data_IF_019755492110
#
_entry.id   IF_019755492110
#
_cell.length_a   1.000
_cell.length_b   1.000
_cell.length_c   1.000
_cell.angle_alpha   90.00
_cell.angle_beta   90.00
_cell.angle_gamma   90.00
#
_symmetry.space_group_name_H-M   'P 1'
#
loop_
_entity.id
_entity.type
_entity.pdbx_description
1 polymer ?
#
# COMPACT_ATOMS: atom_id res chain seq x y z
N UNK A 1 -32.86 -14.13 -48.40
CA UNK A 1 -32.71 -15.83 -47.65
C UNK A 1 -31.68 -15.79 -47.12
N UNK A 2 -31.44 -14.82 -46.07
CA UNK A 2 -30.23 -14.72 -44.93
C UNK A 2 -30.30 -15.76 -44.34
N UNK A 3 -29.56 -17.14 -44.15
CA UNK A 3 -29.22 -17.98 -42.91
C UNK A 3 -29.58 -17.81 -41.90
N UNK A 4 -30.28 -17.77 -41.00
CA UNK A 4 -29.64 -18.11 -39.32
C UNK A 4 -29.07 -18.71 -39.08
N UNK A 5 -27.87 -18.42 -38.66
CA UNK A 5 -26.71 -19.08 -38.03
C UNK A 5 -27.01 -19.37 -36.60
N UNK A 6 -28.58 -19.90 -36.23
CA UNK A 6 -28.73 -20.66 -34.93
C UNK A 6 -27.04 -21.22 -34.41
N UNK A 7 -26.26 -20.64 -33.56
CA UNK A 7 -25.43 -21.87 -33.20
C UNK A 7 -25.96 -21.86 -31.83
N UNK A 8 -26.82 -22.90 -31.49
CA UNK A 8 -26.91 -23.70 -30.21
C UNK A 8 -25.94 -24.71 -30.10
N UNK A 9 -24.97 -23.81 -29.87
CA UNK A 9 -23.70 -25.10 -29.05
C UNK A 9 -23.62 -24.97 -27.26
N UNK A 10 -24.53 -26.12 -26.84
CA UNK A 10 -24.61 -25.97 -25.74
C UNK A 10 -23.17 -25.85 -25.05
N UNK A 11 -23.09 -25.46 -23.89
CA UNK A 11 -21.42 -24.85 -23.59
C UNK A 11 -20.98 -26.06 -22.85
N UNK A 12 -20.18 -26.16 -23.12
CA UNK A 12 -19.18 -27.67 -22.20
C UNK A 12 -19.42 -27.47 -20.67
N UNK A 13 -19.84 -28.48 -19.93
CA UNK A 13 -19.94 -27.99 -18.77
C UNK A 13 -18.32 -27.89 -17.87
N UNK A 14 -18.54 -26.63 -17.57
CA UNK A 14 -17.65 -26.58 -16.32
C UNK A 14 -17.75 -27.18 -14.83
N UNK A 15 -16.45 -27.81 -14.32
CA UNK A 15 -16.37 -28.73 -13.28
C UNK A 15 -15.67 -28.26 -12.49
N UNK A 16 -15.48 -28.17 -10.94
CA UNK A 16 -14.84 -27.48 -10.11
C UNK A 16 -15.40 -27.93 -8.93
N UNK A 17 -14.08 -27.80 -8.08
CA UNK A 17 -14.29 -27.69 -6.65
C UNK A 17 -14.99 -26.47 -6.00
N UNK A 18 -15.83 -26.26 -5.20
CA UNK A 18 -16.34 -24.87 -4.72
C UNK A 18 -15.57 -24.46 -3.02
N UNK A 19 -15.07 -23.01 -3.34
CA UNK A 19 -14.63 -22.54 -1.93
C UNK A 19 -15.74 -21.20 -1.87
N UNK A 20 -16.26 -21.18 -0.72
CA UNK A 20 -17.72 -20.35 -0.05
C UNK A 20 -16.98 -19.34 0.57
N UNK A 21 -16.94 -18.25 0.01
CA UNK A 21 -17.05 -16.38 1.25
C UNK A 21 -17.50 -15.66 1.00
N UNK A 22 -18.50 -15.16 1.85
CA UNK A 22 -19.10 -13.83 1.94
C UNK A 22 -18.39 -12.49 1.72
N UNK A 23 -16.75 -12.81 1.85
CA UNK A 23 -15.75 -12.03 1.87
C UNK A 23 -14.48 -12.04 0.97
N UNK A 24 -14.42 -11.90 -0.06
CA UNK A 24 -13.36 -12.23 -1.39
C UNK A 24 -12.36 -12.22 -0.42
N UNK A 25 -11.83 -11.45 0.25
CA UNK A 25 -10.43 -11.36 0.92
C UNK A 25 -9.97 -12.59 1.89
N UNK A 26 -11.01 -13.18 2.53
CA UNK A 26 -10.71 -14.27 2.92
C UNK A 26 -11.09 -15.88 2.14
N UNK A 27 -11.77 -15.86 1.30
CA UNK A 27 -11.67 -16.54 -0.19
C UNK A 27 -10.77 -16.58 -0.81
N UNK A 28 -10.36 -15.71 -1.38
CA UNK A 28 -8.56 -15.51 -1.92
C UNK A 28 -7.37 -16.00 -1.36
N UNK A 29 -7.46 -16.14 0.12
CA UNK A 29 -6.43 -16.81 0.96
C UNK A 29 -6.55 -18.94 0.96
N UNK A 30 -7.49 -19.22 0.35
CA UNK A 30 -7.92 -20.38 0.67
C UNK A 30 -8.00 -21.63 -1.12
N UNK A 31 -8.83 -20.02 -2.10
CA UNK A 31 -9.02 -21.01 -3.02
C UNK A 31 -7.50 -20.96 -4.00
N UNK A 32 -7.26 -22.07 -4.75
CA UNK A 32 -6.59 -22.62 -5.26
C UNK A 32 -6.93 -22.21 -7.10
N UNK A 33 -5.86 -22.32 -8.43
CA UNK A 33 -6.44 -22.27 -9.66
C UNK A 33 -7.44 -23.29 -10.02
N UNK A 34 -7.98 -22.93 -10.80
CA UNK A 34 -8.96 -23.81 -11.03
C UNK A 34 -10.22 -24.39 -10.38
N UNK A 35 -10.21 -23.74 -9.21
CA UNK A 35 -11.53 -24.24 -8.34
C UNK A 35 -12.60 -23.06 -8.85
N UNK A 36 -13.90 -23.11 -7.97
CA UNK A 36 -14.88 -21.97 -8.19
C UNK A 36 -14.69 -21.46 -6.91
N UNK A 37 -15.06 -19.62 -6.95
CA UNK A 37 -15.48 -18.87 -6.15
C UNK A 37 -16.79 -19.23 -5.96
N UNK A 38 -17.28 -18.73 -4.95
CA UNK A 38 -18.85 -18.67 -4.26
C UNK A 38 -18.61 -17.56 -3.33
N UNK A 39 -19.06 -16.48 -4.15
CA UNK A 39 -19.55 -14.96 -3.56
C UNK A 39 -20.73 -14.04 -3.05
N UNK A 40 -20.39 -13.60 -2.05
CA UNK A 40 -22.00 -13.12 -2.10
C UNK A 40 -21.70 -10.95 -2.24
N UNK A 41 -21.24 -10.59 -2.89
CA UNK A 41 -20.85 -9.05 -3.27
C UNK A 41 -21.92 -8.42 -4.32
N UNK A 42 -22.51 -7.37 -3.88
CA UNK A 42 -23.04 -6.54 -4.70
C UNK A 42 -22.42 -5.47 -5.15
N UNK A 43 -22.24 -5.02 -6.50
CA UNK A 43 -21.20 -3.86 -7.07
C UNK A 43 -19.90 -4.55 -6.64
N UNK A 44 -19.77 -5.67 -7.57
CA UNK A 44 -17.87 -6.26 -7.28
C UNK A 44 -16.80 -4.96 -7.65
N UNK A 45 -16.32 -4.72 -7.04
CA UNK A 45 -15.01 -3.66 -7.17
C UNK A 45 -13.93 -3.96 -7.44
N UNK A 46 -13.31 -3.34 -8.21
CA UNK A 46 -11.59 -3.45 -8.92
C UNK A 46 -10.72 -4.09 -8.32
N UNK A 47 -10.52 -4.00 -6.87
CA UNK A 47 -9.63 -4.80 -6.70
C UNK A 47 -9.83 -5.73 -5.58
N UNK A 48 -11.62 -6.17 -5.99
CA UNK A 48 -11.60 -7.51 -5.00
C UNK A 48 -11.46 -8.29 -6.39
N UNK A 49 -12.21 -7.92 -7.76
CA UNK A 49 -12.11 -8.32 -9.15
C UNK A 49 -10.33 -9.12 -9.26
N UNK A 50 -9.66 -7.82 -8.77
CA UNK A 50 -8.12 -8.32 -9.55
C UNK A 50 -7.73 -9.48 -8.55
N UNK A 51 -8.00 -9.44 -7.06
CA UNK A 51 -7.36 -10.51 -6.19
C UNK A 51 -8.29 -11.44 -6.76
N UNK A 52 -9.18 -11.96 -6.90
CA UNK A 52 -9.62 -13.50 -7.73
C UNK A 52 -9.11 -13.46 -8.73
N UNK A 53 -8.32 -12.84 -9.77
CA UNK A 53 -7.98 -13.09 -10.85
C UNK A 53 -6.56 -13.69 -10.58
N UNK A 54 -6.06 -13.34 -9.68
CA UNK A 54 -4.96 -13.57 -9.54
C UNK A 54 -4.33 -15.34 -8.87
N UNK A 55 -5.78 -15.39 -8.49
CA UNK A 55 -6.17 -16.73 -7.82
C UNK A 55 -6.23 -17.53 -9.40
N UNK A 56 -6.40 -17.24 -10.22
CA UNK A 56 -7.11 -17.94 -11.93
C UNK A 56 -8.61 -18.98 -11.35
N UNK A 57 -9.42 -18.74 -10.54
CA UNK A 57 -10.78 -19.53 -10.21
C UNK A 57 -11.45 -19.62 -11.63
N UNK A 58 -11.68 -21.21 -13.11
CA UNK A 58 -12.50 -21.51 -13.26
C UNK A 58 -13.67 -20.69 -13.83
N UNK A 59 -14.18 -20.22 -12.49
CA UNK A 59 -15.67 -19.47 -12.54
C UNK A 59 -15.75 -18.77 -10.91
N UNK A 60 -16.76 -17.70 -11.21
CA UNK A 60 -17.12 -16.74 -10.55
C UNK A 60 -18.47 -17.10 -10.06
N UNK A 61 -18.99 -17.60 -8.98
CA UNK A 61 -20.61 -17.72 -8.49
C UNK A 61 -20.94 -16.75 -7.79
N UNK A 62 -21.66 -15.59 -7.76
CA UNK A 62 -22.07 -14.56 -7.26
C UNK A 62 -23.59 -14.62 -6.56
N UNK A 63 -23.83 -14.70 -5.38
CA UNK A 63 -25.09 -15.13 -5.06
C UNK A 63 -25.53 -13.43 -4.92
N UNK A 64 -25.20 -12.75 -5.15
CA UNK A 64 -25.43 -10.74 -5.48
C UNK A 64 -25.32 -10.50 -6.79
N UNK A 65 -25.82 -9.48 -7.60
CA UNK A 65 -25.44 -8.95 -8.39
C UNK A 65 -24.34 -8.21 -8.64
N UNK A 66 -23.57 -8.70 -9.60
CA UNK A 66 -21.97 -8.18 -9.59
C UNK A 66 -22.13 -6.53 -10.08
N UNK A 67 -22.94 -6.04 -10.86
CA UNK A 67 -23.32 -4.51 -10.90
C UNK A 67 -24.95 -4.12 -10.63
N UNK A 68 -25.17 -3.51 -9.60
CA UNK A 68 -26.72 -3.18 -9.54
C UNK A 68 -27.04 -2.19 -10.45
N UNK A 69 -26.44 -1.76 -10.91
CA UNK A 69 -26.45 -0.16 -11.77
C UNK A 69 -26.54 0.86 -11.20
N UNK A 70 -26.55 1.12 -9.67
CA UNK A 70 -26.43 2.44 -8.88
C UNK A 70 -25.11 2.91 -8.78
N UNK A 71 -23.48 2.05 -8.86
CA UNK A 71 -22.24 2.19 -9.18
C UNK A 71 -21.39 2.10 -10.56
N UNK A 72 -20.74 2.85 -10.44
CA UNK A 72 -19.84 2.34 -11.58
C UNK A 72 -18.77 1.34 -11.18
N UNK A 73 -19.28 -0.09 -11.45
CA UNK A 73 -18.00 -1.15 -11.21
C UNK A 73 -17.03 -1.54 -12.11
N UNK A 74 -16.50 -1.56 -12.29
CA UNK A 74 -15.19 -2.61 -13.22
C UNK A 74 -15.08 -4.20 -13.00
N UNK A 75 -15.32 -4.25 -12.24
CA UNK A 75 -15.03 -5.54 -11.37
C UNK A 75 -15.68 -6.62 -12.17
N UNK A 76 -16.86 -7.19 -12.65
CA UNK A 76 -17.35 -7.75 -13.50
C UNK A 76 -16.44 -7.67 -15.05
N UNK A 77 -16.01 -6.59 -15.57
CA UNK A 77 -15.38 -6.43 -16.12
C UNK A 77 -14.14 -7.37 -16.29
N UNK A 78 -13.59 -6.69 -15.39
CA UNK A 78 -12.36 -7.39 -15.19
C UNK A 78 -11.99 -9.17 -15.20
N UNK A 79 -13.11 -9.82 -14.84
CA UNK A 79 -12.84 -10.75 -14.28
C UNK A 79 -13.67 -11.27 -16.28
N UNK A 80 -13.90 -11.43 -16.93
CA UNK A 80 -14.34 -11.52 -18.08
C UNK A 80 -13.21 -11.35 -18.65
N UNK A 81 -12.18 -10.28 -18.76
CA UNK A 81 -11.06 -9.79 -19.80
C UNK A 81 -10.25 -11.23 -19.45
N UNK A 82 -9.96 -11.23 -17.91
CA UNK A 82 -9.26 -12.26 -17.40
C UNK A 82 -9.95 -13.98 -18.27
N UNK A 83 -10.57 -13.89 -18.77
CA UNK A 83 -11.27 -14.85 -19.61
C UNK A 83 -12.45 -16.09 -18.39
N UNK A 84 -12.72 -15.77 -16.99
CA UNK A 84 -13.22 -16.22 -16.13
C UNK A 84 -14.87 -16.06 -15.91
N UNK A 85 -15.38 -17.28 -16.19
CA UNK A 85 -17.00 -17.57 -16.19
C UNK A 85 -16.95 -17.10 -15.10
N UNK A 86 -18.44 -15.59 -15.24
CA UNK A 86 -19.15 -15.61 -13.95
C UNK A 86 -20.15 -15.55 -14.01
N UNK A 87 -21.38 -16.30 -13.48
CA UNK A 87 -22.58 -16.42 -13.28
C UNK A 87 -22.95 -15.41 -12.05
N UNK A 88 -24.32 -14.30 -12.26
CA UNK A 88 -24.81 -13.57 -11.42
C UNK A 88 -25.95 -13.71 -10.84
N UNK A 89 -26.18 -13.45 -9.36
CA UNK A 89 -27.85 -13.22 -9.18
C UNK A 89 -28.16 -14.52 -8.83
N UNK A 90 -27.42 -15.55 -8.71
CA UNK A 90 -27.52 -16.72 -7.86
C UNK A 90 -28.66 -16.54 -6.68
N UNK A 91 -28.81 -15.51 -5.85
CA UNK A 91 -29.26 -15.47 -5.13
C UNK A 91 -28.69 -16.31 -3.81
N UNK A 92 -29.58 -16.27 -2.40
CA UNK A 92 -28.41 -16.40 -1.39
C UNK A 92 -28.10 -17.74 -1.36
N UNK A 93 -29.11 -18.80 -2.11
CA UNK A 93 -29.12 -19.99 -1.35
C UNK A 93 -27.97 -20.49 -1.75
N UNK A 94 -27.26 -20.08 -2.64
CA UNK A 94 -26.08 -20.82 -3.31
C UNK A 94 -24.56 -20.81 -2.03
N UNK A 95 -25.02 -19.44 -0.84
CA UNK A 95 -23.96 -19.52 0.09
C UNK A 95 -23.99 -20.48 0.83
N UNK A 96 -24.65 -21.43 0.68
CA UNK A 96 -24.92 -22.72 1.71
C UNK A 96 -24.37 -23.45 0.98
N UNK A 97 -23.59 -23.82 0.00
CA UNK A 97 -22.81 -24.83 -0.65
C UNK A 97 -21.49 -24.94 0.23
N UNK A 98 -20.95 -26.41 0.62
CA UNK A 98 -20.02 -26.60 1.18
C UNK A 98 -18.97 -26.32 0.55
N UNK A 99 -17.77 -25.70 1.88
CA UNK A 99 -16.65 -25.83 0.95
C UNK A 99 -16.03 -26.74 0.68
N UNK A 100 -15.46 -27.15 -0.64
CA UNK A 100 -14.92 -28.26 -1.05
C UNK A 100 -15.79 -28.89 -2.13
N UNK A 101 -16.73 -28.92 -2.13
CA UNK A 101 -17.68 -29.54 -2.70
C UNK A 101 -17.94 -29.23 -4.17
N UNK A 102 -18.07 -30.76 -4.97
CA UNK A 102 -17.66 -30.26 -6.53
C UNK A 102 -18.94 -30.39 -7.07
N UNK A 103 -18.79 -29.03 -7.53
CA UNK A 103 -19.90 -28.12 -8.86
C UNK A 103 -20.07 -28.66 -10.02
N UNK A 104 -20.91 -28.07 -10.97
CA UNK A 104 -20.73 -28.48 -12.23
C UNK A 104 -21.84 -26.97 -12.76
N UNK A 105 -21.19 -26.19 -13.72
CA UNK A 105 -21.57 -24.76 -14.41
C UNK A 105 -21.87 -25.42 -15.65
N UNK A 106 -23.27 -25.18 -16.01
CA UNK A 106 -23.59 -25.39 -17.18
C UNK A 106 -24.57 -24.27 -17.77
N UNK A 107 -23.76 -23.62 -18.73
CA UNK A 107 -24.58 -22.21 -18.82
C UNK A 107 -24.97 -21.33 -17.84
N UNK A 108 -26.05 -21.05 -17.58
CA UNK A 108 -26.26 -20.00 -16.68
C UNK A 108 -26.97 -21.18 -15.43
N UNK A 109 -26.85 -22.42 -15.01
CA UNK A 109 -27.42 -23.52 -14.27
C UNK A 109 -25.95 -24.02 -13.31
N UNK A 110 -26.31 -23.73 -12.19
CA UNK A 110 -24.88 -24.58 -11.37
C UNK A 110 -25.94 -25.82 -10.80
N UNK A 111 -25.35 -27.23 -10.92
CA UNK A 111 -25.77 -28.20 -10.49
C UNK A 111 -24.77 -28.81 -9.41
N UNK A 112 -24.92 -29.79 -8.79
CA UNK A 112 -24.53 -30.61 -7.49
C UNK A 112 -25.56 -32.07 -7.97
N UNK A 113 -24.26 -32.92 -8.04
CA UNK A 113 -24.37 -34.35 -8.26
C UNK A 113 -25.63 -34.32 -9.41
N UNK A 114 -25.52 -33.39 -10.73
CA UNK A 114 -26.37 -33.82 -11.46
C UNK A 114 -27.46 -32.78 -11.67
N UNK A 115 -28.39 -32.47 -10.30
CA UNK A 115 -29.58 -31.67 -9.62
C UNK A 115 -29.22 -30.39 -10.08
N UNK A 116 -29.65 -29.40 -10.47
CA UNK A 116 -29.60 -28.16 -10.21
C UNK A 116 -29.97 -27.41 -9.38
N UNK A 117 -28.91 -26.63 -8.72
CA UNK A 117 -29.28 -26.14 -7.43
C UNK A 117 -29.60 -24.36 -7.31
N UNK A 118 -28.95 -23.98 -8.36
CA UNK A 118 -29.11 -22.39 -8.33
C UNK A 118 -29.55 -22.36 -10.06
N UNK A 119 -30.04 -20.98 -10.44
CA UNK A 119 -30.32 -20.45 -11.57
C UNK A 119 -29.88 -18.91 -11.16
N UNK A 120 -28.38 -18.60 -12.55
CA UNK A 120 -28.44 -16.94 -12.47
C UNK A 120 -28.13 -16.52 -13.66
N UNK A 121 -27.59 -15.21 -13.96
CA UNK A 121 -27.73 -14.77 -15.46
C UNK A 121 -25.84 -15.14 -15.80
N UNK A 122 -25.80 -15.40 -16.65
CA UNK A 122 -24.36 -15.42 -17.60
C UNK A 122 -23.99 -15.01 -18.03
N UNK A 123 -22.75 -13.33 -17.24
CA UNK A 123 -22.71 -12.29 -17.75
C UNK A 123 -21.62 -12.61 -18.97
N UNK A 124 -21.90 -11.95 -20.36
CA UNK A 124 -21.23 -11.97 -21.73
C UNK A 124 -20.37 -10.54 -21.60
N UNK A 125 -20.03 -10.24 -22.88
CA UNK A 125 -19.50 -9.11 -23.39
C UNK A 125 -20.60 -8.12 -23.76
N UNK A 126 -22.17 -8.75 -24.04
CA UNK A 126 -22.80 -8.12 -24.51
C UNK A 126 -23.81 -6.95 -23.62
N UNK A 127 -23.91 -7.62 -22.46
CA UNK A 127 -23.77 -6.81 -21.24
C UNK A 127 -23.05 -5.66 -20.97
N UNK A 128 -21.68 -6.31 -20.53
CA UNK A 128 -21.05 -5.21 -20.26
C UNK A 128 -20.62 -3.84 -21.37
N UNK A 129 -20.90 -3.57 -22.26
CA UNK A 129 -21.22 -3.08 -23.55
C UNK A 129 -22.58 -1.80 -22.94
N UNK A 130 -23.80 -2.84 -22.33
CA UNK A 130 -25.30 -2.46 -22.11
C UNK A 130 -24.58 -1.30 -20.87
N UNK A 131 -23.91 -1.91 -19.93
CA UNK A 131 -23.37 -1.16 -18.75
C UNK A 131 -22.68 0.02 -18.90
N UNK A 132 -21.72 -0.68 -19.68
CA UNK A 132 -20.90 0.68 -19.93
C UNK A 132 -21.54 2.03 -20.57
N UNK A 133 -22.60 1.87 -21.33
CA UNK A 133 -22.90 2.93 -22.27
C UNK A 133 -24.30 3.09 -21.03
N UNK A 134 -24.91 2.57 -19.97
CA UNK A 134 -25.63 3.13 -18.97
C UNK A 134 -24.17 4.17 -17.84
N UNK A 135 -23.41 3.18 -17.21
CA UNK A 135 -22.43 3.97 -16.65
C UNK A 135 -21.63 5.39 -17.31
N UNK A 136 -21.86 5.85 -18.40
CA UNK A 136 -21.40 7.01 -19.16
C UNK A 136 -22.49 7.76 -18.78
N UNK A 137 -23.59 7.77 -18.73
CA UNK A 137 -24.61 8.54 -18.31
C UNK A 137 -25.15 8.96 -16.73
N UNK A 138 -24.10 7.48 -16.02
CA UNK A 138 -24.28 7.85 -14.35
C UNK A 138 -22.99 8.28 -13.88
N UNK A 139 -21.31 8.93 -14.73
CA UNK A 139 -20.67 9.58 -14.62
C UNK A 139 -21.33 10.95 -14.70
N UNK A 140 -22.24 11.58 -15.42
CA UNK A 140 -22.45 12.82 -15.24
C UNK A 140 -23.56 12.73 -14.20
N UNK A 141 -24.23 11.84 -13.68
CA UNK A 141 -25.11 12.20 -12.45
C UNK A 141 -24.19 11.77 -11.04
N UNK A 142 -23.41 11.22 -11.42
CA UNK A 142 -22.41 10.58 -10.07
C UNK A 142 -21.32 12.00 -9.84
N UNK A 143 -21.14 13.30 -11.20
CA UNK A 143 -20.38 13.98 -10.90
C UNK A 143 -21.51 15.25 -10.33
N UNK A 144 -22.81 14.88 -10.59
CA UNK A 144 -23.79 16.04 -9.93
C UNK A 144 -23.73 15.31 -8.40
N UNK A 145 -23.69 14.17 -8.11
CA UNK A 145 -23.57 14.04 -6.75
C UNK A 145 -22.39 14.41 -5.84
N UNK A 146 -21.87 14.30 -6.74
CA UNK A 146 -19.87 14.77 -6.25
C UNK A 146 -20.17 16.31 -5.64
N UNK A 147 -20.82 16.63 -6.67
CA UNK A 147 -20.85 18.75 -6.59
C UNK A 147 -21.97 18.63 -5.32
N UNK A 148 -22.95 17.98 -4.84
CA UNK A 148 -23.74 18.69 -4.03
C UNK A 148 -23.31 17.92 -2.80
N UNK A 149 -22.37 16.81 -3.32
CA UNK A 149 -21.58 16.33 -1.38
C UNK A 149 -20.79 17.21 -1.26
N UNK A 150 -19.73 18.27 -2.02
CA UNK A 150 -18.64 19.16 -1.52
C UNK A 150 -19.23 20.22 -0.64
N UNK A 151 -20.46 20.51 -0.93
CA UNK A 151 -21.24 21.55 0.28
C UNK A 151 -20.96 21.08 1.30
N UNK A 152 -21.81 19.98 1.73
CA UNK A 152 -22.11 18.74 3.33
C UNK A 152 -20.61 18.40 3.87
N UNK A 153 -19.38 18.10 2.47
CA UNK A 153 -18.21 18.07 3.43
C UNK A 153 -17.73 19.37 4.24
N UNK A 154 -17.88 20.10 3.17
CA UNK A 154 -17.11 21.48 3.51
C UNK A 154 -17.95 22.32 4.84
N UNK A 155 -18.88 22.39 5.28
CA UNK A 155 -19.81 22.53 6.07
C UNK A 155 -19.51 21.94 7.10
N UNK A 156 -18.80 20.61 7.24
CA UNK A 156 -18.78 18.93 8.52
C UNK A 156 -17.29 19.36 8.63
N UNK A 157 -16.39 19.39 7.30
CA UNK A 157 -15.08 19.06 7.85
C UNK A 157 -14.07 19.81 7.18
N UNK A 158 -14.24 21.34 6.71
CA UNK A 158 -13.76 22.17 6.08
C UNK A 158 -12.89 22.60 6.76
N UNK A 159 -12.60 22.60 8.26
CA UNK A 159 -12.13 23.04 9.34
C UNK A 159 -10.58 22.24 9.33
N UNK A 160 -11.14 21.08 9.08
CA UNK A 160 -9.72 20.25 8.82
C UNK A 160 -8.63 19.99 7.72
N UNK A 161 -9.17 20.99 6.77
CA UNK A 161 -8.72 21.07 5.63
C UNK A 161 -7.79 22.30 5.87
N UNK A 162 -7.60 23.44 7.18
CA UNK A 162 -7.00 24.12 7.18
C UNK A 162 -6.21 24.09 8.60
N UNK A 163 -6.59 22.68 8.92
CA UNK A 163 -5.57 21.88 10.32
C UNK A 163 -6.03 21.98 11.30
N UNK A 164 -7.44 22.75 11.58
CA UNK A 164 -8.08 22.69 12.38
C UNK A 164 -8.65 21.21 13.13
N UNK A 165 -8.28 21.12 13.95
CA UNK A 165 -8.58 19.86 14.60
C UNK A 165 -8.09 18.03 14.05
N UNK A 166 -6.76 18.49 13.32
CA UNK A 166 -5.62 17.49 12.86
C UNK A 166 -4.84 17.53 13.53
N UNK A 167 -4.36 16.86 14.48
CA UNK A 167 -3.21 16.11 15.16
C UNK A 167 -1.93 16.75 14.32
N UNK A 168 -0.79 17.07 15.06
CA UNK A 168 0.26 18.00 14.27
C UNK A 168 1.38 17.87 14.96
N UNK A 169 2.65 17.16 14.49
CA UNK A 169 3.94 16.48 14.77
C UNK A 169 4.92 16.94 14.04
N UNK A 170 5.13 18.19 13.67
CA UNK A 170 6.19 19.13 13.48
C UNK A 170 7.40 19.25 14.07
N UNK A 171 7.38 18.35 14.74
CA UNK A 171 8.85 18.31 15.43
C UNK A 171 9.63 16.98 14.97
N UNK A 172 8.72 16.10 14.29
CA UNK A 172 9.24 14.75 14.13
C UNK A 172 8.89 15.13 12.14
N UNK A 173 8.29 15.31 11.57
CA UNK A 173 7.69 15.15 10.44
C UNK A 173 8.36 16.50 9.39
N UNK A 174 8.12 17.58 10.14
CA UNK A 174 8.39 18.76 9.07
C UNK A 174 9.86 18.70 8.46
N UNK A 175 9.86 18.58 6.99
CA UNK A 175 10.99 18.91 6.22
C UNK A 175 11.70 17.46 5.68
N UNK A 176 10.97 16.23 6.95
CA UNK A 176 11.30 15.12 6.37
C UNK A 176 10.34 14.42 5.26
N UNK A 177 10.64 13.25 4.11
CA UNK A 177 9.80 12.63 3.58
C UNK A 177 8.96 11.45 4.70
N UNK A 178 7.71 11.05 4.30
CA UNK A 178 6.52 10.62 4.65
C UNK A 178 6.16 9.59 3.49
N UNK A 179 6.16 8.33 4.13
CA UNK A 179 5.62 7.14 3.35
C UNK A 179 4.36 6.05 3.78
N UNK A 180 3.84 6.63 3.61
CA UNK A 180 1.88 6.11 3.86
C UNK A 180 1.97 4.48 2.99
N UNK A 181 1.59 3.41 3.65
CA UNK A 181 1.63 2.07 3.30
C UNK A 181 -0.05 1.65 3.57
N UNK A 182 -0.62 1.65 2.39
CA UNK A 182 -1.58 1.13 2.48
C UNK A 182 -2.20 -0.52 2.21
N UNK A 183 -3.24 -1.30 2.63
CA UNK A 183 -3.71 -2.55 2.72
C UNK A 183 -4.11 -2.66 1.30
N UNK A 184 -3.25 -2.78 0.60
CA UNK A 184 -3.70 -2.90 -1.30
C UNK A 184 -2.46 -4.24 -1.80
N UNK A 185 -2.91 -4.66 -3.02
CA UNK A 185 -1.65 -5.52 -3.33
C UNK A 185 -0.83 -5.08 -3.93
N UNK A 186 -1.20 -3.84 -5.10
CA UNK A 186 -0.10 -2.87 -5.15
C UNK A 186 0.90 -2.40 -4.44
N UNK A 187 0.54 -2.58 -3.03
CA UNK A 187 1.60 -1.82 -2.10
C UNK A 187 2.81 -2.73 -2.07
N UNK A 188 2.53 -4.05 -2.61
CA UNK A 188 3.56 -4.93 -2.48
C UNK A 188 4.80 -4.95 -3.58
N UNK A 189 4.00 -4.18 -4.78
CA UNK A 189 4.90 -3.95 -5.72
C UNK A 189 5.81 -2.30 -5.60
N UNK A 190 4.97 -1.52 -5.44
CA UNK A 190 5.14 -0.33 -5.07
C UNK A 190 6.21 -0.08 -4.14
N UNK A 191 6.62 -1.12 -2.25
CA UNK A 191 7.53 -1.15 -1.91
C UNK A 191 8.81 -1.66 -2.46
N UNK A 192 8.62 -2.75 -3.41
CA UNK A 192 9.82 -3.65 -3.83
C UNK A 192 10.42 -2.42 -4.67
N UNK A 193 9.79 -1.40 -5.92
CA UNK A 193 10.27 -0.25 -6.47
C UNK A 193 10.96 0.30 -5.71
N UNK A 194 10.13 0.97 -4.72
CA UNK A 194 10.60 2.60 -3.84
C UNK A 194 11.75 1.61 -2.58
N UNK A 195 12.12 0.09 -2.71
CA UNK A 195 13.48 0.17 -1.72
C UNK A 195 14.84 0.77 -1.69
N UNK A 196 14.94 1.75 -2.45
CA UNK A 196 16.48 1.87 -3.19
C UNK A 196 15.87 3.14 -2.10
N UNK A 197 14.53 4.02 -2.44
CA UNK A 197 14.47 5.30 -2.17
C UNK A 197 14.46 5.34 -0.24
N UNK A 198 13.67 3.84 -0.13
CA UNK A 198 13.31 4.00 1.16
C UNK A 198 14.63 3.85 1.95
N UNK A 199 15.37 3.60 1.56
CA UNK A 199 16.64 3.04 2.14
C UNK A 199 17.77 4.41 2.63
N UNK A 200 17.77 5.10 1.11
CA UNK A 200 18.50 6.72 0.84
C UNK A 200 17.78 7.95 1.64
N UNK A 201 16.31 7.27 1.81
CA UNK A 201 15.75 8.73 2.30
C UNK A 201 15.09 8.75 3.98
N UNK A 202 15.30 7.35 4.27
CA UNK A 202 14.77 7.00 6.01
C UNK A 202 13.29 7.73 5.95
N UNK A 203 12.01 7.70 4.92
CA UNK A 203 11.36 8.18 5.60
C UNK A 203 10.66 7.83 6.25
N UNK A 204 9.42 8.54 6.78
CA UNK A 204 8.56 8.30 8.52
C UNK A 204 7.96 7.76 7.71
N UNK A 205 7.51 6.67 8.26
CA UNK A 205 6.29 5.18 7.92
C UNK A 205 5.27 5.61 8.55
N UNK A 206 3.97 5.84 7.95
CA UNK A 206 3.01 5.38 8.39
C UNK A 206 2.23 4.22 7.83
N UNK A 207 1.65 3.21 8.68
CA UNK A 207 0.79 2.28 8.77
C UNK A 207 -0.69 2.51 8.27
N UNK A 208 -0.98 2.50 7.50
CA UNK A 208 -2.22 2.84 7.49
C UNK A 208 -3.71 1.21 7.55
N UNK A 209 -4.70 1.73 8.34
CA UNK A 209 -5.37 0.30 8.51
C UNK A 209 -4.27 -1.14 8.31
N UNK A 210 -4.65 -2.16 7.88
CA UNK A 210 -4.15 -3.38 7.43
C UNK A 210 -2.82 -3.52 6.62
N UNK A 211 -2.26 -1.92 6.04
CA UNK A 211 -1.25 -1.87 5.69
C UNK A 211 0.20 -1.39 6.60
N UNK A 212 -0.07 -1.26 7.67
CA UNK A 212 0.68 -0.97 9.00
C UNK A 212 1.10 -2.95 9.57
N UNK A 213 0.06 -3.95 8.77
CA UNK A 213 0.93 -5.03 9.24
C UNK A 213 1.63 -5.48 8.13
N UNK A 214 1.50 -4.89 6.72
CA UNK A 214 2.09 -5.44 5.71
C UNK A 214 3.47 -4.30 5.46
N UNK A 215 3.68 -3.60 6.01
CA UNK A 215 5.15 -2.44 6.56
C UNK A 215 5.92 -3.61 7.98
N UNK A 216 5.43 -4.00 8.63
CA UNK A 216 6.33 -4.82 9.26
C UNK A 216 6.42 -5.88 8.75
N UNK A 217 5.71 -6.92 7.93
CA UNK A 217 5.79 -7.53 7.47
C UNK A 217 7.00 -7.76 6.49
N UNK A 218 7.10 -5.97 5.87
CA UNK A 218 8.17 -5.58 4.93
C UNK A 218 9.48 -5.10 5.59
N UNK A 219 9.52 -5.69 7.00
CA UNK A 219 10.66 -5.18 7.75
C UNK A 219 10.79 -3.52 7.82
N UNK A 220 9.74 -2.89 7.65
CA UNK A 220 9.55 -1.20 8.04
C UNK A 220 9.33 -0.94 9.60
N UNK A 221 9.51 0.05 10.17
CA UNK A 221 8.88 0.41 11.12
C UNK A 221 7.85 1.44 11.15
N UNK A 222 6.61 1.41 10.80
CA UNK A 222 5.86 2.13 11.25
C UNK A 222 5.67 3.07 12.98
N UNK A 223 6.14 4.18 12.22
CA UNK A 223 6.14 5.08 13.38
C UNK A 223 4.83 5.92 13.87
N UNK A 224 4.24 5.82 12.83
CA UNK A 224 3.00 6.08 13.14
C UNK A 224 1.86 5.27 12.27
N UNK A 225 0.26 4.76 12.98
CA UNK A 225 -0.55 4.15 12.31
C UNK A 225 -2.09 4.69 12.51
N UNK A 226 -2.85 4.91 11.36
CA UNK A 226 -3.59 5.42 10.88
C UNK A 226 -4.68 4.60 10.24
N UNK A 227 -6.10 4.89 11.75
CA UNK A 227 -7.16 4.48 11.20
C UNK A 227 -7.92 3.77 11.66
N UNK A 228 -8.70 2.68 11.80
CA UNK A 228 -9.95 2.29 12.95
C UNK A 228 -9.24 1.26 13.76
N UNK A 229 -8.18 0.92 14.15
CA UNK A 229 -7.18 -0.13 14.48
C UNK A 229 -7.68 -1.52 14.78
N UNK A 230 -8.97 -2.10 13.86
CA UNK A 230 -9.55 -2.86 14.04
C UNK A 230 -8.28 -4.48 13.11
N UNK A 231 -8.44 -4.07 12.26
CA UNK A 231 -7.84 -4.83 11.33
C UNK A 231 -6.02 -4.81 11.59
N UNK A 232 -5.28 -3.88 12.43
CA UNK A 232 -3.98 -3.83 12.66
C UNK A 232 -3.67 -5.32 13.96
N UNK A 233 -2.93 -5.54 13.42
CA UNK A 233 -2.26 -6.63 14.49
C UNK A 233 -1.69 -6.39 15.67
N UNK A 234 -2.16 -6.74 17.34
CA UNK A 234 -1.66 -5.94 17.98
C UNK A 234 -0.19 -6.03 18.62
N UNK A 235 0.66 -6.58 18.11
CA UNK A 235 2.34 -6.08 18.02
C UNK A 235 2.99 -5.03 17.08
N UNK A 236 2.01 -4.79 16.10
CA UNK A 236 2.12 -3.39 15.60
C UNK A 236 1.42 -2.43 16.17
N UNK A 237 0.48 -2.21 16.86
CA UNK A 237 -0.34 -1.44 17.55
C UNK A 237 0.75 -1.02 18.51
N UNK A 238 1.10 -1.75 19.99
CA UNK A 238 2.29 -1.85 20.75
C UNK A 238 3.59 -0.87 20.61
N UNK A 239 4.04 -1.39 19.31
CA UNK A 239 5.23 -1.11 18.57
C UNK A 239 5.32 0.63 18.20
N UNK A 240 4.15 1.37 17.07
CA UNK A 240 3.91 2.52 16.93
C UNK A 240 3.92 3.57 17.66
N UNK A 241 4.96 4.19 17.72
CA UNK A 241 5.03 5.66 18.42
C UNK A 241 4.13 6.09 18.55
N UNK A 242 2.95 6.88 17.62
CA UNK A 242 1.75 7.39 17.32
C UNK A 242 0.39 6.56 17.09
N UNK A 243 -0.47 6.65 17.72
CA UNK A 243 -1.57 6.53 16.95
C UNK A 243 -2.51 6.87 16.83
N UNK A 244 -3.16 6.81 15.86
CA UNK A 244 -3.58 8.30 15.17
C UNK A 244 -5.36 7.37 14.82
N UNK A 245 -6.51 6.97 15.76
CA UNK A 245 -7.96 6.72 15.44
C UNK A 245 -8.49 7.88 14.83
N UNK A 246 -8.94 7.09 13.60
CA UNK A 246 -10.32 7.85 12.70
C UNK A 246 -11.81 7.14 12.76
N UNK A 247 -11.93 8.61 13.53
CA UNK A 247 -13.49 8.59 13.79
C UNK A 247 -14.23 9.03 12.69
N UNK A 248 -15.18 8.11 12.52
CA UNK A 248 -16.64 9.09 11.50
C UNK A 248 -17.56 9.94 12.67
N UNK A 249 -18.28 10.75 12.31
CA UNK A 249 -19.55 11.03 12.76
C UNK A 249 -20.56 10.57 13.28
N UNK A 250 -20.79 9.35 13.44
CA UNK A 250 -21.62 7.80 13.35
C UNK A 250 -21.19 7.70 15.11
N UNK A 251 -20.18 8.08 15.80
CA UNK A 251 -19.65 8.11 16.96
C UNK A 251 -19.24 6.33 17.05
N UNK A 252 -19.17 5.71 15.98
CA UNK A 252 -18.46 4.12 16.52
C UNK A 252 -17.08 4.14 16.45
N UNK A 253 -17.00 3.44 17.81
CA UNK A 253 -15.93 3.74 17.91
C UNK A 253 -15.03 2.17 18.78
N UNK A 254 -15.28 1.38 18.06
CA UNK A 254 -14.61 -0.10 18.09
C UNK A 254 -13.21 -0.43 18.04
N UNK A 255 -12.33 0.46 17.43
CA UNK A 255 -11.01 0.75 17.59
C UNK A 255 -10.53 1.18 19.26
N UNK A 256 -11.32 2.20 19.36
CA UNK A 256 -11.00 3.02 21.12
C UNK A 256 -10.78 1.89 21.95
N UNK A 257 -12.49 0.79 21.96
CA UNK A 257 -12.49 0.30 22.94
C UNK A 257 -11.32 -0.71 22.96
N UNK A 258 -10.89 -1.31 21.60
CA UNK A 258 -9.74 -2.22 21.35
C UNK A 258 -8.84 -1.65 22.16
N UNK A 259 -7.99 -0.25 21.89
CA UNK A 259 -7.29 -0.08 22.02
C UNK A 259 -6.76 0.60 24.07
N UNK A 260 -8.27 1.09 24.29
CA UNK A 260 -8.23 1.01 26.04
C UNK A 260 -8.38 -0.40 26.87
N UNK A 261 -8.64 -1.52 26.24
CA UNK A 261 -8.62 -2.96 26.74
C UNK A 261 -7.20 -3.29 26.53
N UNK A 262 -5.84 -2.77 25.25
CA UNK A 262 -4.76 -2.98 25.47
C UNK A 262 -4.00 -2.16 26.49
N UNK A 263 -4.65 -1.22 26.79
CA UNK A 263 -3.76 0.17 27.51
C UNK A 263 -3.22 0.97 26.76
N UNK A 264 -3.60 1.65 25.96
CA UNK A 264 -2.37 1.90 24.75
C UNK A 264 -3.69 3.41 24.35
N UNK A 265 -2.93 4.94 24.98
CA UNK A 265 -3.59 5.44 24.20
C UNK A 265 -3.30 5.99 22.42
N UNK A 266 -4.16 7.01 22.45
CA UNK A 266 -4.40 7.17 21.09
C UNK A 266 -4.57 8.89 21.06
N UNK A 267 -4.36 9.54 19.85
CA UNK A 267 -5.14 10.62 19.57
C UNK A 267 -6.34 10.33 18.41
N UNK A 268 -7.12 11.24 18.33
CA UNK A 268 -8.42 10.92 18.07
C UNK A 268 -8.65 12.21 16.29
N UNK A 269 -9.23 11.91 14.80
CA UNK A 269 -8.87 12.71 14.31
C UNK A 269 -10.91 12.42 13.58
N UNK A 270 -12.25 13.22 14.29
CA UNK A 270 -13.13 12.68 13.39
C UNK A 270 -13.30 13.58 12.06
N UNK A 271 -13.77 12.34 11.02
CA UNK A 271 -13.76 12.97 9.78
C UNK A 271 -15.13 11.99 9.12
N UNK A 272 -15.46 12.63 7.94
CA UNK A 272 -16.06 12.06 6.88
C UNK A 272 -15.39 11.09 5.81
N UNK A 273 -13.67 11.31 5.90
CA UNK A 273 -13.17 10.62 4.97
C UNK A 273 -12.54 9.39 5.32
N UNK A 274 -11.80 8.72 4.50
CA UNK A 274 -10.93 7.24 4.63
C UNK A 274 -9.96 7.34 5.64
N UNK A 275 -9.31 6.30 6.16
CA UNK A 275 -8.12 6.26 7.01
C UNK A 275 -6.92 7.09 6.38
N UNK A 276 -6.87 7.15 5.01
CA UNK A 276 -5.51 7.62 4.13
C UNK A 276 -5.77 9.00 4.03
N UNK A 277 -7.00 9.86 3.64
CA UNK A 277 -7.05 10.78 4.30
C UNK A 277 -6.62 11.77 5.71
N UNK A 278 -7.31 11.02 6.36
CA UNK A 278 -6.57 11.23 7.79
C UNK A 278 -5.11 11.22 7.59
N UNK A 279 -4.13 10.12 7.40
CA UNK A 279 -3.26 10.34 7.42
C UNK A 279 -2.30 11.37 6.42
N UNK A 280 -3.21 11.62 5.08
CA UNK A 280 -2.42 12.61 4.22
C UNK A 280 -2.52 13.98 5.05
N UNK A 281 -3.47 14.26 5.61
CA UNK A 281 -3.82 15.56 6.46
C UNK A 281 -2.93 15.21 7.74
N UNK A 282 -2.82 14.74 8.18
CA UNK A 282 -1.61 14.80 9.67
C UNK A 282 -0.08 15.00 8.82
N UNK A 283 0.17 14.27 7.75
CA UNK A 283 1.28 14.69 7.17
C UNK A 283 1.64 15.80 6.36
N UNK A 284 0.36 16.11 5.81
CA UNK A 284 0.49 17.68 4.99
C UNK A 284 0.82 18.27 6.35
N UNK A 285 -0.31 18.85 7.64
CA UNK A 285 -0.53 19.98 8.75
C UNK A 285 0.50 19.91 9.16
N UNK A 286 1.86 18.44 9.55
CA UNK A 286 2.94 18.53 9.56
C UNK A 286 4.28 18.63 9.03
N UNK A 287 3.91 19.45 7.93
CA UNK A 287 5.24 19.65 7.42
C UNK A 287 5.92 18.86 6.62
N UNK A 288 5.06 17.94 5.79
CA UNK A 288 5.98 16.58 5.42
C UNK A 288 6.70 17.46 3.99
N UNK A 289 7.93 16.96 3.12
CA UNK A 289 8.44 17.61 2.47
C UNK A 289 7.77 17.15 1.24
N UNK A 290 7.75 15.60 1.20
CA UNK A 290 7.20 14.45 0.51
C UNK A 290 6.18 13.77 1.48
N UNK A 291 5.77 13.16 0.57
CA UNK A 291 3.87 12.07 0.66
C UNK A 291 4.02 11.19 -0.54
N UNK A 292 4.70 10.21 -0.14
CA UNK A 292 4.92 8.65 -1.07
C UNK A 292 3.59 7.87 -0.52
N UNK A 293 2.38 7.49 -1.38
CA UNK A 293 1.31 6.63 -1.43
C UNK A 293 2.33 4.91 -1.83
N UNK A 294 1.97 3.78 -1.22
CA UNK A 294 2.49 2.83 -1.68
C UNK A 294 0.54 2.00 -1.38
N UNK A 295 0.56 1.38 -2.51
CA UNK A 295 -0.91 0.64 -2.61
C UNK A 295 -2.12 1.43 -3.49
N UNK A 296 -1.54 3.36 -3.44
CA UNK A 296 -3.04 4.28 -3.69
C UNK A 296 -2.99 4.04 -5.88
N UNK A 297 -4.43 3.57 -6.23
CA UNK A 297 -4.40 3.79 -7.64
C UNK A 297 -4.76 5.17 -7.55
N UNK A 298 -4.22 5.67 -8.81
CA UNK A 298 -4.27 7.43 -9.20
C UNK A 298 -5.39 7.70 -10.26
N UNK A 299 -6.37 6.69 -10.74
CA UNK A 299 -7.07 6.78 -11.80
C UNK A 299 -8.45 6.91 -11.24
N UNK A 300 -8.85 7.72 -12.80
CA UNK A 300 -10.39 8.29 -12.62
C UNK A 300 -11.45 7.05 -11.87
N UNK A 301 -11.13 6.12 -11.99
CA UNK A 301 -12.10 4.79 -12.14
C UNK A 301 -12.21 4.43 -10.51
N UNK A 302 -10.63 4.25 -9.82
CA UNK A 302 -10.63 4.68 -8.66
C UNK A 302 -11.30 5.34 -7.74
N UNK A 303 -11.46 7.01 -8.07
CA UNK A 303 -11.78 8.02 -7.52
C UNK A 303 -13.12 8.05 -7.53
N UNK A 304 -14.17 7.41 -8.46
CA UNK A 304 -15.20 7.04 -8.67
C UNK A 304 -16.07 5.87 -8.07
N UNK A 305 -15.24 4.74 -7.72
CA UNK A 305 -15.13 3.26 -7.12
C UNK A 305 -15.19 3.53 -5.60
N UNK A 306 -14.93 4.74 -4.96
CA UNK A 306 -14.97 4.84 -3.68
C UNK A 306 -15.97 5.25 -3.18
N UNK A 307 -17.00 5.68 -3.81
CA UNK A 307 -18.42 5.85 -3.07
C UNK A 307 -18.48 7.80 -2.76
N UNK A 308 -19.81 7.82 -2.85
CA UNK A 308 -20.46 9.29 -2.84
C UNK A 308 -19.94 10.29 -1.08
N UNK A 309 -19.89 9.21 -0.64
CA UNK A 309 -19.47 9.93 0.82
C UNK A 309 -17.91 9.84 1.04
N UNK A 310 -16.97 9.22 0.34
CA UNK A 310 -15.40 9.11 0.34
C UNK A 310 -15.17 10.30 -0.58
N UNK A 311 -15.67 10.42 -1.53
CA UNK A 311 -14.89 11.42 -2.82
C UNK A 311 -14.71 12.99 -2.65
N UNK A 312 -15.53 13.50 -1.87
CA UNK A 312 -15.50 15.00 -2.07
C UNK A 312 -14.27 15.07 -0.51
N UNK A 313 -14.13 14.49 0.57
CA UNK A 313 -12.80 13.93 1.31
C UNK A 313 -11.64 13.74 0.87
N UNK A 314 -11.49 12.68 -0.17
CA UNK A 314 -9.99 12.21 -0.70
C UNK A 314 -9.52 13.18 -1.85
N UNK A 315 -10.95 14.37 -2.40
CA UNK A 315 -10.49 15.22 -3.20
C UNK A 315 -9.85 16.23 -2.87
N UNK A 316 -10.12 16.79 -1.56
CA UNK A 316 -9.82 18.26 -1.04
C UNK A 316 -8.51 18.04 -0.25
N UNK A 317 -8.70 16.66 0.20
CA UNK A 317 -7.33 16.25 1.07
C UNK A 317 -6.31 16.15 0.48
N UNK A 318 -6.35 15.05 -0.90
CA UNK A 318 -4.83 15.12 -1.84
C UNK A 318 -4.59 16.54 -2.71
N UNK A 319 -5.68 17.14 -2.73
CA UNK A 319 -5.61 19.04 -3.42
C UNK A 319 -4.97 19.47 -2.55
N UNK A 320 -4.72 19.84 -0.68
CA UNK A 320 -4.33 20.06 0.14
C UNK A 320 -3.25 19.86 0.24
N UNK A 321 -2.89 18.40 -0.01
CA UNK A 321 -1.46 17.96 0.20
C UNK A 321 -0.60 18.51 -0.99
N UNK A 322 -1.16 18.94 -2.36
CA UNK A 322 -0.55 19.34 -3.14
C UNK A 322 0.85 19.06 -4.06
N UNK A 323 1.24 20.04 -4.02
CA UNK A 323 2.96 19.32 -4.74
C UNK A 323 3.77 18.30 -3.57
N UNK A 324 3.28 18.12 -2.35
CA UNK A 324 4.20 17.66 -1.52
C UNK A 324 3.87 15.80 -1.50
N UNK A 325 2.36 15.79 -2.54
CA UNK A 325 1.67 14.52 -2.80
C UNK A 325 2.63 13.84 -4.36
N UNK A 326 3.25 13.00 -4.27
CA UNK A 326 4.41 12.32 -5.34
C UNK A 326 3.75 10.99 -5.23
N UNK A 327 3.57 10.08 -6.54
CA UNK A 327 3.15 8.82 -6.75
C UNK A 327 4.59 8.03 -6.73
N UNK A 328 4.52 7.03 -5.52
CA UNK A 328 5.22 5.77 -5.52
C UNK A 328 6.08 5.21 -7.32
N UNK A 329 5.34 4.95 -8.04
CA UNK A 329 5.97 5.06 -9.77
C UNK A 329 6.64 6.05 -10.08
N UNK A 330 6.63 7.31 -10.07
CA UNK A 330 7.51 8.73 -10.06
C UNK A 330 8.61 8.61 -9.13
N UNK A 331 8.79 8.42 -7.89
CA UNK A 331 9.96 8.55 -6.90
C UNK A 331 10.38 7.66 -7.44
N UNK A 332 9.89 6.01 -7.70
CA UNK A 332 11.13 5.09 -8.35
C UNK A 332 11.33 5.10 -9.25
N UNK A 333 10.87 5.78 -10.56
CA UNK A 333 11.42 6.24 -11.66
C UNK A 333 12.44 7.39 -11.44
N UNK A 334 12.52 8.17 -11.05
CA UNK A 334 13.36 9.68 -10.80
C UNK A 334 14.54 9.39 -9.63
N UNK A 335 14.28 8.68 -8.78
CA UNK A 335 15.36 8.21 -7.77
C UNK A 335 16.77 7.96 -8.03
N UNK A 336 17.75 8.76 -8.09
CA UNK A 336 18.76 8.91 -8.49
C UNK A 336 19.80 7.97 -7.08
N UNK A 337 20.38 6.71 -6.86
CA UNK A 337 21.02 6.16 -6.03
C UNK A 337 22.15 7.38 -5.51
N UNK A 338 22.06 7.91 -4.23
CA UNK A 338 23.58 8.30 -3.84
C UNK A 338 24.57 7.65 -3.41
N UNK A 339 25.35 7.49 -3.67
CA UNK A 339 27.32 7.22 -3.94
C UNK A 339 27.12 7.56 -2.80
N UNK A 340 27.05 6.53 -1.98
CA UNK A 340 27.57 6.35 -0.20
C UNK A 340 28.88 6.81 0.01
N UNK A 341 29.13 7.69 0.40
CA UNK A 341 30.24 8.70 0.91
C UNK A 341 31.46 7.56 1.17
N UNK A 342 31.06 6.29 2.10
CA UNK A 342 31.75 5.08 2.41
C UNK A 342 32.79 4.66 1.07
N UNK A 343 31.59 4.26 -0.04
CA UNK A 343 32.83 4.63 -1.45
C UNK A 343 33.59 5.18 -1.69
N UNK A 344 33.06 6.43 -1.89
CA UNK A 344 34.23 7.49 -2.05
C UNK A 344 35.21 7.34 -1.18
N UNK A 345 35.12 7.22 0.14
CA UNK A 345 36.40 6.93 1.11
C UNK A 345 36.81 5.81 0.88
N UNK A 346 36.34 4.73 -0.18
CA UNK A 346 36.94 2.98 0.39
C UNK A 346 38.06 3.70 -1.23
N UNK A 347 37.76 4.32 -2.41
CA UNK A 347 38.36 4.77 -3.26
C UNK A 347 39.27 5.74 -3.14
N UNK A 348 39.13 6.49 -2.15
CA UNK A 348 40.33 7.45 -1.71
C UNK A 348 41.39 7.11 -1.19
N UNK A 349 40.97 5.92 0.14
CA UNK A 349 42.22 4.65 0.19
C UNK A 349 42.64 4.07 -0.11
N UNK A 350 42.05 3.45 -1.35
CA UNK A 350 42.93 2.73 -2.38
C UNK A 350 43.57 3.71 -3.67
N UNK A 351 43.12 4.28 -3.66
CA UNK A 351 44.08 5.57 -4.48
C UNK A 351 44.83 5.76 -3.87
N UNK A 352 45.36 6.16 -2.37
CA UNK A 352 46.35 6.46 -1.83
C UNK A 352 47.42 5.29 -1.35
N UNK A 353 46.39 4.21 -1.10
CA UNK A 353 47.56 3.14 -1.11
C UNK A 353 48.23 2.36 -2.28
N UNK A 354 47.53 2.44 -3.40
CA UNK A 354 48.17 2.34 -4.94
C UNK A 354 49.42 3.27 -5.12
N UNK A 355 49.06 4.72 -4.59
CA UNK A 355 50.04 5.51 -5.04
C UNK A 355 51.10 5.49 -3.82
N UNK A 356 51.06 5.16 -3.05
CA UNK A 356 51.96 4.68 -1.67
C UNK A 356 52.74 2.95 -2.38
N UNK A 357 52.03 2.36 -3.13
CA UNK A 357 52.66 1.01 -3.51
C UNK A 357 53.86 1.46 -4.70
N UNK A 358 53.16 2.12 -5.64
CA UNK A 358 53.83 2.75 -6.65
C UNK A 358 55.17 3.52 -6.37
N UNK A 359 55.03 4.44 -5.14
CA UNK A 359 56.18 5.09 -4.82
C UNK A 359 57.02 4.45 -3.80
N UNK A 360 56.58 3.13 -3.19
CA UNK A 360 57.66 2.69 -2.52
C UNK A 360 57.97 1.28 -3.40
N UNK A 361 58.20 1.55 -4.90
CA UNK A 361 58.22 0.69 -6.26
C UNK A 361 59.82 1.30 -6.59
N UNK A 362 59.76 2.11 -6.46
CA UNK A 362 61.05 3.59 -6.99
C UNK A 362 61.86 3.57 -5.88
N UNK A 363 63.38 3.66 -6.63
CA UNK A 363 64.54 3.92 -5.72
C UNK A 363 64.56 5.14 -5.21
N UNK A 364 63.93 6.40 -5.28
CA UNK A 364 63.75 7.57 -4.87
C UNK A 364 62.88 7.19 -3.10
N UNK A 365 61.60 6.47 -3.50
CA UNK A 365 60.38 6.58 -2.34
C UNK A 365 61.44 5.40 -1.65
N UNK A 366 61.79 4.38 -1.44
CA UNK A 366 62.68 3.64 -0.64
C UNK A 366 63.97 4.87 0.31
N UNK A 367 64.87 5.18 -0.23
CA UNK A 367 65.34 6.38 -0.03
C UNK A 367 64.65 7.31 0.80
N UNK A 368 63.88 7.94 0.51
CA UNK A 368 62.91 8.95 1.26
C UNK A 368 62.39 8.34 2.74
N UNK A 369 61.74 7.21 2.66
CA UNK A 369 61.36 6.54 3.50
C UNK A 369 62.79 5.92 4.61
N UNK A 370 63.45 5.70 4.46
CA UNK A 370 64.98 5.86 5.15
C UNK A 370 64.77 7.16 5.94
N UNK A 371 65.05 8.19 4.95
CA UNK A 371 65.58 9.34 5.68
C UNK A 371 64.47 9.28 6.48
N UNK A 372 63.34 9.25 6.25
CA UNK A 372 61.97 9.81 7.15
C UNK A 372 61.87 9.01 8.68
N UNK A 373 62.52 7.77 8.48
CA UNK A 373 62.82 6.64 9.74
C UNK A 373 63.71 7.26 10.03
N UNK A 374 64.79 7.59 9.88
CA UNK A 374 65.63 8.05 10.70
C UNK A 374 66.06 9.46 11.29
N UNK A 375 64.61 10.14 10.65
CA UNK A 375 64.83 11.76 11.38
C UNK A 375 63.59 11.27 12.30
N UNK A 376 62.59 10.29 12.31
CA UNK A 376 61.94 9.97 13.37
C UNK A 376 62.79 9.03 14.37
N UNK A 377 63.34 8.35 14.31
CA UNK A 377 64.00 7.57 15.58
C UNK A 377 65.36 8.38 15.92
N UNK A 378 65.90 9.48 15.46
CA UNK A 378 67.04 10.68 16.19
C UNK A 378 65.43 11.64 16.77
N UNK A 379 64.70 11.75 16.35
CA UNK A 379 63.64 13.23 17.55
C UNK A 379 63.26 11.69 18.51
N UNK A 380 62.81 10.54 18.95
CA UNK A 380 62.56 10.17 19.78
C UNK A 380 63.53 9.69 20.35
N UNK A 381 64.92 9.62 20.20
CA UNK A 381 65.85 9.49 20.95
C UNK A 381 66.09 10.37 22.08
N UNK A 382 65.62 11.77 21.80
CA UNK A 382 66.67 12.95 22.65
C UNK A 382 65.78 13.61 23.21
N UNK A 383 64.15 13.05 23.58
CA UNK A 383 63.63 12.84 25.11
C UNK A 383 63.69 12.68 26.05
N UNK A 384 64.24 11.69 26.53
CA UNK A 384 64.46 10.32 27.61
C UNK A 384 66.04 11.33 28.38
N UNK A 385 67.03 12.02 27.82
CA UNK A 385 67.49 12.16 28.28
C UNK A 385 67.40 13.93 29.15
N UNK A 386 66.71 14.30 28.78
CA UNK A 386 66.64 16.16 29.37
C UNK A 386 65.01 15.53 30.58
N UNK A 387 64.29 14.62 30.22
CA UNK A 387 63.67 14.64 31.24
C UNK A 387 64.60 13.64 32.93
N UNK A 388 65.39 13.15 32.50
CA UNK A 388 66.38 12.38 33.41
C UNK A 388 66.99 12.88 34.44
N UNK A 389 67.68 14.17 33.16
CA UNK A 389 68.50 15.57 34.18
C UNK A 389 67.49 16.27 34.70
N UNK A 390 66.21 16.63 34.58
CA UNK A 390 65.10 17.17 35.59
C UNK A 390 64.98 16.47 37.24
N UNK A 391 64.73 15.22 36.47
CA UNK A 391 64.67 14.39 38.06
C UNK A 391 65.61 14.17 38.33
N UNK A 392 66.79 14.21 38.21
CA UNK A 392 68.06 14.18 39.27
C UNK A 392 68.50 15.57 39.84
N UNK A 393 68.28 16.36 39.24
CA UNK A 393 68.16 17.76 40.14
C UNK A 393 67.38 18.22 40.60
N UNK A 394 65.98 17.52 40.83
CA UNK A 394 65.26 17.74 42.06
C UNK A 394 65.19 17.34 43.09
N UNK A 395 66.32 15.99 42.99
CA UNK A 395 66.56 15.20 44.72
C UNK A 395 67.81 15.50 45.17
N UNK A 396 68.31 16.84 44.67
CA UNK A 396 69.77 17.07 45.42
C UNK A 396 69.43 18.96 45.61
N UNK A 397 68.41 18.46 46.79
CA UNK A 397 67.95 19.90 47.71
C UNK A 397 67.49 19.08 49.16
#
# INVERSE_FOLDING_TARGET
MMEERNSSATPTPITGLARVDGRIRNLVMRIEPGEIAIIDQSDLDRASARALVSKAPIAVLNAAPSSSGRHFVLGPRILLDAGILVIDDLGPDIMTVREGETLQVRGHEVLRAGDVIANGHLLDASDLENDEREQRRMISTQIGSFAASIDEYLERDGALLKGEGVPTYREEIEGNPVLLVLDDEHAIEDLKSLKRWITDAAPIVFGIDGGANLAKERRLKPAFVVGDMDQMKEGVLRHAKHRILRRGHDGLTAGLERLDRMGLGCETIEMSGTSEDAALLVATHSGASSIVIAGASHDLDDFVDRGRSAMAPSFFTRLGAGDALVSAKAVAATHRPRISSAWLVFLLIAMLAGLGAAFWSTPLGQDLFRLLVEWGTNHTAQEPAALTALIQGAFAC
#
